data_IF_313482743430
#
_entry.id   IF_313482743430
#
_cell.length_a   1.000
_cell.length_b   1.000
_cell.length_c   1.000
_cell.angle_alpha   90.00
_cell.angle_beta   90.00
_cell.angle_gamma   90.00
#
_symmetry.space_group_name_H-M   'P 1'
#
loop_
_entity.id
_entity.type
_entity.pdbx_description
1 polymer ?
#
# COMPACT_ATOMS: atom_id res chain seq x y z
N UNK A 1 -27.83 6.41 5.60
CA UNK A 1 -27.11 6.99 6.56
C UNK A 1 -25.82 6.05 7.46
N UNK A 2 -24.82 6.74 6.97
CA UNK A 2 -23.72 5.78 7.50
C UNK A 2 -23.49 6.48 8.88
N UNK A 3 -23.83 5.93 10.09
CA UNK A 3 -23.69 6.11 11.34
C UNK A 3 -21.78 5.51 11.76
N UNK A 4 -21.15 6.17 11.32
CA UNK A 4 -19.45 5.99 11.71
C UNK A 4 -18.87 4.39 11.38
N UNK A 5 -19.22 4.02 9.93
CA UNK A 5 -18.99 3.02 8.91
C UNK A 5 -19.44 1.71 9.16
N UNK A 6 -20.33 1.91 9.66
CA UNK A 6 -21.35 0.74 9.97
C UNK A 6 -22.44 1.14 9.13
N UNK A 7 -23.25 -0.43 8.42
CA UNK A 7 -24.25 0.09 7.76
C UNK A 7 -25.06 -1.68 7.79
N UNK A 8 -26.60 -1.10 8.19
CA UNK A 8 -27.55 -2.46 8.07
C UNK A 8 -27.83 -3.18 6.73
N UNK A 9 -27.17 -4.40 6.66
CA UNK A 9 -28.02 -4.98 5.78
C UNK A 9 -28.99 -5.81 5.99
N UNK A 10 -30.15 -5.90 4.95
CA UNK A 10 -31.19 -6.93 5.43
C UNK A 10 -30.40 -8.04 4.57
N UNK A 11 -30.73 -9.27 5.50
CA UNK A 11 -30.72 -10.71 4.86
C UNK A 11 -31.75 -10.99 3.68
N UNK A 12 -32.76 -10.46 3.40
CA UNK A 12 -33.62 -10.55 2.12
C UNK A 12 -33.34 -9.79 1.08
N UNK A 13 -32.33 -8.60 1.24
CA UNK A 13 -31.62 -8.32 0.14
C UNK A 13 -31.28 -9.03 -1.01
N UNK A 14 -32.22 -9.38 -2.22
CA UNK A 14 -31.30 -10.39 -3.44
C UNK A 14 -30.59 -9.81 -3.75
N UNK A 15 -30.03 -8.52 -4.01
CA UNK A 15 -28.72 -7.82 -4.49
C UNK A 15 -27.64 -8.43 -3.83
N UNK A 16 -27.37 -8.60 -2.74
CA UNK A 16 -26.52 -8.95 -2.14
C UNK A 16 -26.37 -10.43 -1.43
N UNK A 17 -27.44 -11.12 -1.45
CA UNK A 17 -27.33 -12.79 -0.51
C UNK A 17 -28.36 -12.86 -1.95
N UNK A 18 -28.42 -12.80 -3.16
CA UNK A 18 -29.13 -13.73 -4.23
C UNK A 18 -28.69 -14.60 -4.34
N UNK A 19 -29.43 -16.04 -4.86
CA UNK A 19 -28.83 -17.15 -5.12
C UNK A 19 -27.52 -17.79 -5.79
N UNK A 20 -26.67 -16.66 -6.68
CA UNK A 20 -25.62 -16.85 -7.44
C UNK A 20 -24.49 -16.21 -6.90
N UNK A 21 -24.69 -15.21 -5.94
CA UNK A 21 -23.24 -14.90 -5.41
C UNK A 21 -23.84 -14.05 -3.82
N UNK A 22 -23.39 -15.26 -3.15
CA UNK A 22 -23.33 -15.31 -1.64
C UNK A 22 -21.85 -14.38 -1.33
N UNK A 23 -21.90 -13.10 -0.75
CA UNK A 23 -20.33 -12.85 -1.05
C UNK A 23 -20.23 -13.18 0.38
N UNK A 24 -19.05 -14.15 0.86
CA UNK A 24 -18.82 -14.52 2.56
C UNK A 24 -18.06 -13.10 2.78
N UNK A 25 -18.05 -12.48 3.86
CA UNK A 25 -17.39 -11.95 4.59
C UNK A 25 -17.00 -12.26 5.83
N UNK A 26 -15.67 -12.44 5.93
CA UNK A 26 -15.02 -12.70 7.13
C UNK A 26 -14.42 -11.59 7.57
N UNK A 27 -14.37 -11.22 8.89
CA UNK A 27 -13.97 -10.04 9.57
C UNK A 27 -12.83 -10.32 10.60
N UNK A 28 -11.74 -11.20 10.22
CA UNK A 28 -10.74 -11.90 11.28
C UNK A 28 -10.34 -11.06 11.94
N UNK A 29 -9.85 -9.41 11.71
CA UNK A 29 -9.45 -8.28 12.44
C UNK A 29 -9.61 -7.43 12.52
N UNK A 30 -9.84 -6.31 13.03
CA UNK A 30 -10.45 -4.70 13.53
C UNK A 30 -9.20 -4.10 13.83
N UNK A 31 -8.20 -3.70 13.09
CA UNK A 31 -7.25 -2.71 13.42
C UNK A 31 -7.80 -1.00 13.88
N UNK A 32 -7.51 -0.87 15.28
CA UNK A 32 -8.51 0.66 15.64
C UNK A 32 -6.80 1.31 15.62
N UNK A 33 -7.09 2.23 14.99
CA UNK A 33 -6.07 3.42 14.72
C UNK A 33 -6.42 4.13 16.26
N UNK A 34 -5.19 4.21 17.12
CA UNK A 34 -5.17 5.01 18.35
C UNK A 34 -4.30 6.66 17.98
N UNK A 35 -4.23 6.97 18.97
CA UNK A 35 -3.54 8.60 18.59
C UNK A 35 -2.37 8.45 18.56
N UNK A 36 -1.95 7.70 18.84
CA UNK A 36 -0.15 7.47 18.54
C UNK A 36 0.06 6.78 17.33
N UNK A 37 -0.78 6.25 16.71
CA UNK A 37 -0.91 6.10 15.00
C UNK A 37 -1.44 6.68 13.81
N UNK A 38 -0.70 6.75 12.92
CA UNK A 38 -1.11 7.48 11.63
C UNK A 38 -1.17 6.38 10.80
N UNK A 39 -2.46 6.44 9.99
CA UNK A 39 -2.64 5.75 8.82
C UNK A 39 -2.17 7.13 7.23
N UNK A 40 -1.21 6.18 6.71
CA UNK A 40 -0.44 6.56 5.53
C UNK A 40 -1.89 6.01 4.78
N UNK A 41 -2.39 6.48 3.71
CA UNK A 41 -3.19 6.30 2.72
C UNK A 41 -3.73 7.38 1.48
N UNK A 42 -3.33 6.98 -0.08
CA UNK A 42 -4.16 7.86 -0.79
C UNK A 42 -5.59 7.33 -1.02
N UNK A 43 -6.41 6.15 -0.91
CA UNK A 43 -7.37 5.91 -1.04
C UNK A 43 -7.92 5.65 -0.28
N UNK A 44 -9.34 6.22 0.25
CA UNK A 44 -10.30 6.55 1.32
C UNK A 44 -11.25 5.82 1.26
N UNK A 45 -11.76 5.32 0.13
CA UNK A 45 -13.08 4.59 0.16
C UNK A 45 -12.60 3.02 -0.21
N UNK A 46 -11.73 2.70 -0.53
CA UNK A 46 -12.05 0.98 -0.88
C UNK A 46 -11.56 0.96 -2.75
N UNK A 47 -11.02 -0.22 -3.39
CA UNK A 47 -11.11 -0.31 -4.70
C UNK A 47 -12.84 -0.28 -5.52
N UNK A 48 -12.43 0.37 -6.53
CA UNK A 48 -13.58 0.60 -7.24
C UNK A 48 -13.39 -0.60 -8.45
N UNK A 49 -11.80 -1.16 -8.54
CA UNK A 49 -11.79 -1.97 -9.57
C UNK A 49 -10.73 -2.65 -9.02
N UNK A 50 -10.34 -3.78 -10.16
CA UNK A 50 -8.96 -4.62 -9.80
C UNK A 50 -7.92 -4.37 -11.15
N UNK A 51 -6.76 -3.83 -10.39
CA UNK A 51 -6.04 -3.88 -11.82
C UNK A 51 -5.33 -5.16 -12.18
N UNK A 52 -5.54 -5.41 -13.56
CA UNK A 52 -5.51 -6.58 -14.13
C UNK A 52 -5.30 -6.32 -15.61
N UNK A 53 -4.71 -5.30 -15.90
CA UNK A 53 -3.81 -4.79 -17.46
C UNK A 53 -3.33 -5.29 -18.06
N UNK A 54 -2.13 -5.52 -17.42
CA UNK A 54 -0.81 -6.19 -17.95
C UNK A 54 -0.56 -7.95 -17.59
N UNK A 55 -0.59 -9.03 -18.46
CA UNK A 55 -0.31 -9.78 -18.45
C UNK A 55 0.96 -10.71 -18.13
N UNK A 56 1.00 -10.72 -16.62
CA UNK A 56 2.32 -11.07 -15.79
C UNK A 56 1.81 -11.07 -14.60
N UNK A 57 2.36 -12.45 -13.85
CA UNK A 57 2.48 -13.00 -12.99
C UNK A 57 3.01 -12.64 -11.59
N UNK A 58 3.69 -11.61 -11.68
CA UNK A 58 4.72 -10.81 -10.94
C UNK A 58 4.43 -9.43 -11.45
N UNK A 59 3.83 -8.44 -10.45
CA UNK A 59 3.95 -7.66 -10.04
C UNK A 59 3.99 -6.63 -9.11
N UNK A 60 4.94 -5.74 -8.83
CA UNK A 60 5.09 -5.17 -8.03
C UNK A 60 4.33 -3.71 -8.02
N UNK A 61 3.15 -3.46 -7.26
CA UNK A 61 2.52 -2.14 -6.55
C UNK A 61 3.20 -1.45 -5.71
N UNK A 62 2.95 0.16 -5.92
CA UNK A 62 3.82 0.51 -5.00
C UNK A 62 3.02 2.25 -5.11
N UNK A 63 2.95 2.21 -3.39
CA UNK A 63 2.56 3.62 -3.04
C UNK A 63 3.60 4.40 -2.56
N UNK A 64 3.52 5.92 -2.74
CA UNK A 64 4.71 6.59 -2.09
C UNK A 64 4.09 7.27 -0.98
N UNK A 65 4.25 7.57 0.19
CA UNK A 65 4.05 8.08 1.20
C UNK A 65 4.69 9.06 2.00
N UNK A 66 4.13 9.87 2.77
CA UNK A 66 5.36 11.22 3.36
C UNK A 66 5.48 10.24 5.12
N UNK A 67 6.25 9.63 5.28
CA UNK A 67 6.97 9.24 6.62
C UNK A 67 7.06 10.47 7.59
N UNK A 68 6.88 12.07 7.37
CA UNK A 68 7.47 13.18 8.17
C UNK A 68 8.22 13.10 8.76
N UNK A 69 8.40 14.21 9.27
CA UNK A 69 10.17 14.53 9.73
C UNK A 69 10.37 13.64 11.27
N UNK A 70 9.74 12.64 11.50
CA UNK A 70 10.08 11.94 12.27
C UNK A 70 10.26 10.39 11.92
N UNK A 71 11.09 9.38 12.00
CA UNK A 71 11.11 8.27 11.92
C UNK A 71 9.69 7.60 12.44
N UNK A 72 9.54 6.18 11.57
CA UNK A 72 7.86 5.69 11.99
C UNK A 72 8.29 4.49 11.91
N UNK A 73 7.62 3.70 13.27
CA UNK A 73 7.89 2.37 13.15
C UNK A 73 6.48 1.69 12.06
N UNK A 74 6.68 1.05 10.83
CA UNK A 74 5.60 0.25 10.61
C UNK A 74 4.93 -0.57 11.13
N UNK A 75 3.59 -0.39 12.46
CA UNK A 75 3.09 -1.56 12.78
C UNK A 75 2.22 -2.85 11.74
N UNK A 76 1.92 -2.26 10.70
CA UNK A 76 0.70 -2.96 9.30
C UNK A 76 1.03 -2.63 8.08
N UNK A 77 1.24 -3.18 7.31
CA UNK A 77 0.80 -3.08 5.57
C UNK A 77 -0.67 -3.41 5.42
N UNK A 78 -1.50 -2.46 4.73
CA UNK A 78 -3.22 -3.30 4.39
C UNK A 78 -3.08 -3.17 3.17
N UNK A 79 -3.56 -4.35 2.05
CA UNK A 79 -3.63 -4.17 0.81
C UNK A 79 -4.69 -4.37 0.18
N UNK A 80 -5.50 -4.58 -0.92
CA UNK A 80 -6.60 -5.03 -1.33
C UNK A 80 -6.00 -6.58 -2.37
N UNK A 81 -6.17 -6.93 -2.40
CA UNK A 81 -6.06 -8.10 -4.12
C UNK A 81 -6.87 -9.05 -4.05
N UNK A 82 -7.34 -9.03 -5.39
CA UNK A 82 -8.12 -10.14 -6.19
C UNK A 82 -7.70 -11.68 -6.45
N UNK A 83 -6.26 -11.98 -6.11
CA UNK A 83 -5.19 -12.96 -6.22
C UNK A 83 -5.46 -13.98 -5.17
N UNK A 84 -5.52 -15.13 -5.44
CA UNK A 84 -6.26 -16.07 -4.22
C UNK A 84 -4.99 -16.95 -4.31
N UNK A 85 -4.51 -17.26 -3.45
CA UNK A 85 -3.25 -17.96 -3.03
C UNK A 85 -2.00 -17.72 -3.53
N UNK A 86 -1.77 -16.32 -3.75
CA UNK A 86 -0.96 -16.04 -4.64
C UNK A 86 0.37 -15.89 -3.24
N UNK A 87 1.45 -15.49 -3.56
CA UNK A 87 2.67 -15.38 -2.95
C UNK A 87 2.76 -13.97 -2.50
N UNK A 88 2.67 -12.97 -1.88
CA UNK A 88 3.14 -11.64 -1.71
C UNK A 88 4.51 -11.26 -0.83
N UNK A 89 4.95 -10.17 -0.86
CA UNK A 89 6.55 -9.97 -0.64
C UNK A 89 5.81 -8.03 -0.10
N UNK A 90 6.12 -7.89 0.46
CA UNK A 90 5.80 -6.48 0.82
C UNK A 90 7.57 -5.57 1.45
N UNK A 91 7.87 -4.39 0.65
CA UNK A 91 9.43 -3.53 0.76
C UNK A 91 9.14 -2.24 1.16
N UNK A 92 9.56 -1.91 1.50
CA UNK A 92 10.25 -0.34 1.98
C UNK A 92 11.23 -0.06 0.78
N UNK A 93 10.51 1.06 0.01
CA UNK A 93 11.27 1.07 -1.31
C UNK A 93 11.55 2.78 -1.03
N UNK A 94 13.10 2.93 -1.39
CA UNK A 94 13.42 4.18 -1.36
C UNK A 94 12.97 5.49 -2.25
N UNK A 95 12.60 6.66 -2.00
CA UNK A 95 11.85 7.55 -3.16
C UNK A 95 12.83 8.20 -3.05
N UNK A 96 13.73 8.98 -4.50
CA UNK A 96 14.77 9.79 -4.99
C UNK A 96 14.15 10.94 -5.84
N UNK A 97 14.19 12.04 -6.05
CA UNK A 97 13.89 12.73 -6.55
C UNK A 97 12.53 12.55 -7.17
N UNK A 98 11.35 12.14 -6.05
CA UNK A 98 9.97 12.02 -6.41
C UNK A 98 9.54 11.02 -7.05
N UNK A 99 10.93 9.82 -7.36
CA UNK A 99 10.64 8.13 -8.07
C UNK A 99 11.26 7.35 -6.54
N UNK A 100 10.45 6.46 -6.88
CA UNK A 100 10.70 5.02 -6.25
C UNK A 100 12.00 4.26 -7.05
N UNK A 101 12.90 3.62 -6.60
CA UNK A 101 14.18 2.85 -6.84
C UNK A 101 13.73 1.90 -7.90
N UNK A 102 14.43 2.19 -8.52
CA UNK A 102 13.85 0.21 -9.80
C UNK A 102 15.18 -0.50 -9.25
N UNK A 103 15.71 -0.33 -8.54
CA UNK A 103 17.13 -0.96 -8.24
C UNK A 103 16.32 -1.70 -6.76
N UNK A 104 15.70 -3.14 -7.21
CA UNK A 104 15.70 -3.98 -5.73
C UNK A 104 16.51 -4.48 -5.33
N UNK A 105 17.82 -4.40 -5.09
CA UNK A 105 18.84 -4.05 -4.35
C UNK A 105 18.89 -3.58 -3.08
N UNK A 106 18.29 -1.97 -3.36
CA UNK A 106 18.23 -1.44 -2.52
C UNK A 106 16.67 -1.13 -1.47
N UNK A 107 16.01 -2.09 -2.13
CA UNK A 107 14.93 -2.69 -1.17
C UNK A 107 14.66 -3.37 0.15
N UNK A 108 14.25 -2.68 0.71
CA UNK A 108 14.11 -3.30 2.48
C UNK A 108 13.00 -3.76 2.36
N UNK A 109 12.80 -5.48 2.59
CA UNK A 109 12.06 -6.15 2.98
C UNK A 109 11.17 -6.35 4.50
N UNK A 110 9.68 -6.07 4.33
CA UNK A 110 9.46 -5.29 5.47
C UNK A 110 8.77 -7.11 5.83
N UNK A 111 7.93 -7.88 5.35
CA UNK A 111 7.38 -9.05 5.18
C UNK A 111 7.16 -9.62 4.28
N UNK A 112 6.64 -10.77 3.99
CA UNK A 112 6.36 -12.07 3.08
C UNK A 112 5.22 -13.34 3.78
N UNK A 113 4.77 -13.47 2.62
CA UNK A 113 3.59 -14.22 2.78
C UNK A 113 2.44 -15.00 1.72
N UNK A 114 1.14 -15.29 2.23
CA UNK A 114 0.91 -15.97 1.03
C UNK A 114 -0.74 -15.52 1.47
N UNK A 115 -1.57 -14.97 0.62
CA UNK A 115 -2.91 -14.76 0.21
C UNK A 115 -3.38 -15.99 0.31
N UNK A 116 -4.95 -16.29 1.37
CA UNK A 116 -5.20 -16.96 1.47
C UNK A 116 -6.55 -16.95 0.65
N UNK A 117 -6.81 -16.19 1.10
CA UNK A 117 -8.42 -15.53 0.02
C UNK A 117 -7.96 -14.00 -0.28
N UNK A 118 -9.00 -13.87 -1.54
CA UNK A 118 -8.85 -12.71 -2.19
C UNK A 118 -9.56 -11.42 -1.21
N UNK A 119 -9.02 -10.03 -1.12
CA UNK A 119 -9.77 -9.26 0.02
C UNK A 119 -8.90 -8.20 0.62
N UNK A 120 -9.21 -7.57 1.29
CA UNK A 120 -8.39 -6.78 1.78
C UNK A 120 -7.34 -8.32 3.24
N UNK A 121 -6.19 -7.47 3.10
CA UNK A 121 -5.31 -8.36 3.88
C UNK A 121 -4.53 -7.33 4.60
N UNK A 122 -4.28 -7.97 6.20
CA UNK A 122 -3.69 -7.08 7.48
C UNK A 122 -2.55 -7.93 7.65
N UNK A 123 -1.19 -7.26 7.09
CA UNK A 123 -0.44 -7.77 7.20
C UNK A 123 0.93 -7.13 8.57
N UNK A 124 1.39 -7.47 9.39
CA UNK A 124 2.06 -7.07 10.39
C UNK A 124 3.35 -6.31 9.80
N UNK A 125 4.17 -5.47 10.25
CA UNK A 125 5.19 -5.00 9.49
C UNK A 125 6.31 -5.26 10.19
N UNK A 126 6.60 -6.33 11.19
CA UNK A 126 7.32 -6.19 11.75
C UNK A 126 8.63 -5.58 12.70
N UNK A 127 7.43 -4.49 12.91
CA UNK A 127 8.48 -3.26 13.59
C UNK A 127 9.47 -2.91 12.78
N UNK A 128 9.12 -2.51 11.28
CA UNK A 128 10.06 -1.88 10.36
C UNK A 128 10.31 -0.81 10.10
N UNK A 129 11.36 0.21 10.82
CA UNK A 129 12.02 1.75 11.09
C UNK A 129 11.59 1.86 9.55
N UNK A 130 10.61 2.99 9.42
CA UNK A 130 10.50 3.30 7.63
C UNK A 130 11.44 4.78 7.84
N UNK A 131 12.20 5.36 6.99
CA UNK A 131 13.40 6.15 7.08
C UNK A 131 12.43 7.91 6.90
N UNK A 132 13.29 8.59 7.56
CA UNK A 132 12.32 10.66 7.53
C UNK A 132 12.07 11.00 5.97
N UNK A 133 11.20 11.23 5.85
CA UNK A 133 10.16 11.60 4.67
C UNK A 133 9.99 10.71 3.84
N UNK A 134 9.72 11.52 2.26
CA UNK A 134 9.01 10.30 1.38
C UNK A 134 9.44 9.26 1.52
N UNK A 135 9.12 8.04 0.56
CA UNK A 135 9.43 7.02 0.78
C UNK A 135 7.86 5.82 0.64
N UNK A 136 8.36 4.61 -0.15
CA UNK A 136 7.25 4.53 -0.69
C UNK A 136 7.36 2.55 -0.40
N UNK A 137 5.69 2.26 -0.14
CA UNK A 137 5.81 0.69 0.15
C UNK A 137 5.25 -0.04 -0.98
N UNK A 138 5.59 -1.20 -1.13
CA UNK A 138 5.72 -1.75 -2.46
C UNK A 138 5.03 -3.33 -1.88
N UNK A 139 3.73 -3.82 -2.50
CA UNK A 139 3.31 -5.02 -2.82
C UNK A 139 3.42 -5.91 -3.70
N UNK A 140 4.41 -6.74 -3.88
CA UNK A 140 4.70 -7.78 -5.12
C UNK A 140 3.56 -8.91 -4.82
N UNK A 141 2.93 -8.98 -5.78
CA UNK A 141 1.91 -10.49 -6.01
C UNK A 141 2.84 -11.04 -7.05
N UNK A 142 2.61 -12.26 -6.91
CA UNK A 142 3.47 -13.28 -7.62
C UNK A 142 2.31 -14.33 -7.76
N UNK A 143 1.77 -14.53 -8.61
CA UNK A 143 0.81 -15.96 -8.67
C UNK A 143 1.48 -17.17 -9.83
N UNK A 144 0.30 -17.93 -9.71
CA UNK A 144 0.76 -19.52 -9.83
C UNK A 144 0.77 -19.04 -11.98
N UNK A 145 1.43 -19.49 -12.65
CA UNK A 145 1.64 -19.32 -14.28
C UNK A 145 0.33 -18.83 -15.25
N UNK A 146 -0.98 -19.03 -14.98
CA UNK A 146 -1.84 -18.65 -15.53
C UNK A 146 -2.42 -17.96 -15.27
N UNK A 147 -2.77 -16.79 -14.00
CA UNK A 147 -3.17 -15.93 -13.58
C UNK A 147 -2.53 -14.48 -13.47
N UNK A 148 -2.82 -13.42 -13.67
CA UNK A 148 -2.43 -12.01 -13.59
C UNK A 148 -2.44 -11.62 -12.23
N UNK A 149 -0.98 -11.14 -11.82
CA UNK A 149 -1.13 -10.82 -10.22
C UNK A 149 -2.17 -9.13 -10.50
N UNK A 150 -3.13 -9.72 -9.03
CA UNK A 150 -3.86 -8.29 -9.41
C UNK A 150 -3.98 -7.58 -7.81
N UNK A 151 -4.01 -5.79 -7.93
CA UNK A 151 -4.33 -5.57 -6.94
C UNK A 151 -5.94 -4.47 -6.92
N UNK A 152 -6.29 -4.32 -5.75
CA UNK A 152 -7.50 -3.12 -5.63
C UNK A 152 -7.09 -1.72 -5.89
N UNK A 153 -7.53 -0.64 -7.15
CA UNK A 153 -7.65 0.59 -7.02
C UNK A 153 -8.85 1.37 -7.32
N UNK A 154 -8.20 2.65 -6.21
CA UNK A 154 -9.03 3.31 -5.87
C UNK A 154 -8.98 4.32 -7.10
N UNK A 155 -9.96 4.36 -8.24
CA UNK A 155 -10.17 4.97 -9.01
C UNK A 155 -10.89 6.37 -8.78
N UNK A 156 -10.72 7.46 -9.81
CA UNK A 156 -12.09 8.52 -9.95
C UNK A 156 -12.32 8.34 -11.18
N UNK A 157 -14.15 7.67 -11.27
CA UNK A 157 -14.80 7.57 -12.48
C UNK A 157 -15.73 8.93 -12.91
N UNK A 158 -15.46 9.44 -13.88
CA UNK A 158 -16.12 10.88 -14.09
C UNK A 158 -17.37 10.81 -14.67
N UNK A 159 -17.92 9.72 -15.50
CA UNK A 159 -18.66 9.61 -16.19
C UNK A 159 -20.00 8.59 -16.47
N UNK A 160 -19.70 7.50 -15.71
CA UNK A 160 -20.53 6.38 -16.42
C UNK A 160 -21.72 6.11 -15.12
N UNK A 161 -21.63 6.85 -13.83
CA UNK A 161 -22.07 6.22 -12.62
C UNK A 161 -22.51 7.82 -12.36
N UNK A 162 -23.66 8.31 -11.38
CA UNK A 162 -24.02 9.35 -10.41
C UNK A 162 -23.33 9.71 -9.55
N UNK A 163 -22.25 9.02 -9.50
CA UNK A 163 -21.34 8.74 -8.35
C UNK A 163 -19.69 8.84 -8.58
N UNK A 164 -19.11 9.63 -7.81
CA UNK A 164 -17.84 10.28 -8.04
C UNK A 164 -17.06 9.58 -6.96
N UNK A 165 -16.19 8.46 -7.14
CA UNK A 165 -15.45 8.50 -6.07
C UNK A 165 -14.29 9.60 -6.47
N UNK A 166 -13.72 10.78 -5.19
CA UNK A 166 -12.68 11.56 -5.08
C UNK A 166 -11.67 10.67 -4.50
N UNK A 167 -10.52 10.25 -5.30
CA UNK A 167 -9.10 9.68 -4.37
C UNK A 167 -8.17 10.99 -4.79
N UNK A 168 -7.19 11.04 -3.59
CA UNK A 168 -6.22 12.22 -4.11
C UNK A 168 -4.92 11.60 -5.01
N UNK A 169 -5.80 10.86 -5.89
CA UNK A 169 -4.41 10.65 -7.02
C UNK A 169 -3.72 11.68 -7.88
N UNK A 170 -2.55 11.55 -7.85
CA UNK A 170 -1.77 13.24 -8.18
C UNK A 170 -0.33 11.82 -8.68
N UNK A 171 0.22 12.65 -9.77
CA UNK A 171 1.60 11.96 -10.61
C UNK A 171 2.80 12.16 -9.44
N UNK A 172 3.46 10.78 -9.19
CA UNK A 172 4.22 10.48 -7.95
C UNK A 172 3.59 9.70 -6.79
N UNK A 173 2.45 9.30 -6.85
CA UNK A 173 1.88 8.46 -5.65
C UNK A 173 1.25 6.85 -6.04
N UNK A 174 1.71 6.98 -7.27
CA UNK A 174 1.41 5.32 -7.42
C UNK A 174 2.40 4.88 -8.54
N UNK A 175 2.84 4.05 -8.56
CA UNK A 175 3.84 3.13 -9.52
C UNK A 175 3.33 1.97 -9.52
N UNK A 176 3.83 1.20 -10.62
CA UNK A 176 3.40 -0.26 -11.13
C UNK A 176 5.18 -0.81 -11.33
N UNK A 177 5.76 -1.61 -11.12
CA UNK A 177 6.77 -2.76 -11.64
C UNK A 177 6.65 -3.71 -12.07
N UNK A 178 6.45 -3.76 -13.08
CA UNK A 178 6.81 -5.30 -14.10
C UNK A 178 7.66 -5.49 -15.20
N UNK A 179 8.32 -6.56 -15.86
CA UNK A 179 9.46 -6.80 -16.73
C UNK A 179 10.32 -6.00 -16.68
N UNK A 180 11.23 -5.61 -15.25
CA UNK A 180 12.21 -5.31 -14.58
C UNK A 180 11.49 -3.56 -14.81
N UNK A 181 10.74 -3.11 -15.53
CA UNK A 181 10.85 -1.80 -15.62
C UNK A 181 9.89 -1.40 -14.53
N UNK A 182 9.94 0.21 -13.82
CA UNK A 182 9.27 0.76 -12.90
C UNK A 182 8.39 1.81 -13.79
N UNK A 183 7.02 2.24 -13.77
CA UNK A 183 6.44 2.94 -14.59
C UNK A 183 5.40 3.74 -13.51
N UNK A 184 5.35 5.00 -13.52
CA UNK A 184 3.84 6.19 -13.19
C UNK A 184 2.76 5.63 -13.46
N UNK A 185 1.86 5.59 -12.39
CA UNK A 185 0.28 4.86 -12.48
C UNK A 185 -0.30 5.52 -13.67
N UNK A 186 -0.20 7.00 -13.39
CA UNK A 186 -1.17 7.65 -14.56
C UNK A 186 -0.72 8.26 -15.82
N UNK A 187 0.91 7.82 -15.70
CA UNK A 187 1.76 7.51 -17.63
C UNK A 187 1.03 6.13 -18.10
N UNK A 188 1.26 5.05 -16.93
CA UNK A 188 0.72 4.11 -17.64
C UNK A 188 -0.62 3.83 -17.92
N UNK A 189 -1.48 4.56 -17.80
CA UNK A 189 -2.74 4.94 -18.10
C UNK A 189 -2.98 5.45 -19.57
N UNK A 190 -1.96 7.04 -19.65
CA UNK A 190 -2.22 7.58 -20.56
C UNK A 190 -1.60 7.01 -21.95
N UNK A 191 -0.64 6.11 -21.45
CA UNK A 191 -0.02 5.48 -22.64
C UNK A 191 0.01 4.07 -22.90
N UNK A 192 -0.77 3.07 -22.33
CA UNK A 192 -1.58 1.81 -23.06
C UNK A 192 -3.15 1.93 -23.05
N UNK A 193 -3.84 2.69 -22.26
CA UNK A 193 -4.95 2.82 -22.27
C UNK A 193 -5.63 3.98 -22.86
N UNK A 194 -4.68 4.86 -23.27
CA UNK A 194 -5.30 6.19 -23.86
C UNK A 194 -6.39 6.83 -22.93
N UNK A 195 -6.73 7.03 -21.40
CA UNK A 195 -7.48 6.91 -20.97
C UNK A 195 -6.71 8.44 -19.62
N UNK A 196 -7.42 9.44 -19.53
CA UNK A 196 -7.33 10.08 -17.90
C UNK A 196 -7.64 9.94 -17.08
N UNK A 197 -8.31 8.44 -16.84
CA UNK A 197 -8.58 7.77 -15.23
C UNK A 197 -7.04 8.61 -14.77
N UNK A 198 -7.62 8.62 -13.02
CA UNK A 198 -6.30 8.56 -12.37
C UNK A 198 -6.99 7.54 -11.11
N UNK A 199 -5.81 7.33 -10.67
CA UNK A 199 -6.02 5.73 -9.81
C UNK A 199 -4.82 6.15 -9.16
N UNK A 200 -5.05 5.68 -7.75
CA UNK A 200 -4.25 4.76 -7.00
C UNK A 200 -4.36 3.21 -6.21
N UNK A 201 -3.12 2.73 -6.03
CA UNK A 201 -3.79 1.36 -5.43
C UNK A 201 -3.79 1.28 -3.74
N UNK A 202 -4.91 0.54 -3.74
CA UNK A 202 -5.20 -0.20 -1.92
C UNK A 202 -4.35 -0.38 -1.55
N UNK A 203 -3.14 0.37 -0.89
CA UNK A 203 -2.04 -0.05 -0.24
C UNK A 203 -2.15 1.35 1.42
N UNK A 204 -2.07 0.79 2.15
CA UNK A 204 -2.39 1.47 3.34
C UNK A 204 -1.32 1.10 4.47
N UNK A 205 -0.15 2.12 4.83
CA UNK A 205 0.57 1.56 6.23
C UNK A 205 -0.14 2.17 7.37
N UNK A 206 0.13 1.47 8.29
CA UNK A 206 -0.27 2.12 9.80
C UNK A 206 1.20 2.28 10.04
N UNK A 207 1.54 3.34 10.95
CA UNK A 207 2.77 3.93 11.11
C UNK A 207 2.53 4.20 12.83
N UNK A 208 3.32 3.86 14.04
CA UNK A 208 3.48 4.50 15.03
C UNK A 208 4.15 5.66 15.25
N UNK A 209 3.47 6.20 15.40
CA UNK A 209 4.30 8.00 16.03
C UNK A 209 5.68 7.21 17.05
N UNK A 210 6.83 7.67 16.56
CA UNK A 210 8.11 7.00 17.72
C UNK A 210 8.27 8.68 18.45
N UNK A 211 7.55 8.95 19.27
CA UNK A 211 7.53 9.78 20.18
C UNK A 211 9.01 9.99 20.73
N UNK A 212 9.95 9.28 20.63
CA UNK A 212 11.06 8.88 21.07
C UNK A 212 12.24 8.65 19.90
N UNK A 213 12.25 9.99 19.45
CA UNK A 213 13.62 10.41 18.70
C UNK A 213 14.59 11.30 19.85
N UNK A 214 15.46 10.49 20.32
CA UNK A 214 16.07 11.12 20.92
C UNK A 214 17.36 11.74 20.14
N UNK A 215 17.38 12.69 20.17
CA UNK A 215 18.49 13.77 19.07
C UNK A 215 19.61 13.33 19.87
N UNK A 216 20.31 12.87 18.88
CA UNK A 216 21.37 11.88 18.70
C UNK A 216 21.52 10.35 18.49
N UNK A 217 20.29 9.81 18.80
CA UNK A 217 19.44 8.28 18.19
C UNK A 217 20.18 8.32 16.85
N UNK A 218 21.37 8.32 15.79
CA UNK A 218 21.42 7.65 14.34
C UNK A 218 21.19 6.42 14.11
N UNK A 219 20.91 5.34 14.51
CA UNK A 219 20.54 4.35 14.32
C UNK A 219 19.40 3.90 14.46
N UNK A 220 18.73 4.49 15.51
CA UNK A 220 17.65 4.71 15.77
C UNK A 220 17.07 3.47 16.68
N UNK A 221 17.99 2.87 17.52
CA UNK A 221 17.77 1.80 18.24
C UNK A 221 17.33 2.09 19.39
N UNK A 222 17.06 3.43 20.25
CA UNK A 222 16.23 4.13 20.94
C UNK A 222 17.35 4.16 22.33
N UNK A 223 18.56 4.35 21.84
CA UNK A 223 19.72 4.61 22.96
C UNK A 223 20.83 5.85 22.29
N UNK A 224 21.40 6.39 23.05
CA UNK A 224 22.39 7.35 22.06
C UNK A 224 23.66 6.93 23.02
N UNK A 225 24.17 6.19 22.12
CA UNK A 225 25.41 5.49 22.42
C UNK A 225 26.75 6.11 21.65
N UNK A 226 27.81 5.45 21.67
CA UNK A 226 29.15 5.89 21.02
C UNK A 226 28.92 5.64 19.52
N UNK A 227 27.71 4.54 19.08
CA UNK A 227 27.53 3.96 17.74
C UNK A 227 27.27 5.01 17.11
N UNK A 228 26.08 6.32 17.35
CA UNK A 228 25.61 6.94 17.10
C UNK A 228 26.64 8.03 16.46
N UNK A 229 27.28 8.65 17.27
CA UNK A 229 28.56 9.39 17.43
C UNK A 229 29.66 8.79 16.00
N UNK A 230 29.93 7.48 15.99
CA UNK A 230 30.64 6.87 14.73
C UNK A 230 29.99 6.69 13.44
N UNK A 231 28.17 6.83 13.73
CA UNK A 231 28.30 6.78 12.16
C UNK A 231 27.88 8.15 11.68
N UNK A 232 27.74 9.12 12.58
CA UNK A 232 28.12 10.58 12.34
C UNK A 232 28.92 10.86 11.66
N UNK A 233 29.88 10.77 12.60
CA UNK A 233 31.45 10.96 11.95
C UNK A 233 31.98 10.35 10.14
N UNK A 234 30.58 9.20 9.80
CA UNK A 234 31.23 8.55 8.83
C UNK A 234 30.48 9.09 7.18
N UNK A 235 29.48 9.92 7.63
CA UNK A 235 28.90 10.58 7.04
C UNK A 235 29.20 12.23 6.95
N UNK A 236 30.21 12.78 7.69
CA UNK A 236 31.43 13.90 7.44
C UNK A 236 32.54 14.06 6.61
N UNK A 237 33.21 12.59 6.49
CA UNK A 237 33.94 12.35 5.93
C UNK A 237 33.79 11.86 4.68
#
# INVERSE_FOLDING_TARGET
NTMGGYFWLSYEDKYIFGEKYSPNFTIDEVTEITDDMTLLQDERYGATYSFNYVDSNDITFINCFDFGENSRTLDKVLFETKSNGADYEIYYIPVRDGVPSNDESEWKSVASGKVAYSGYQSVDANGFVAPLGRGAVGVRIKTNSEESSQLGVGEWLTSATKMTFLNDSSYGNSYIKYDGATCELLDWYKTERDDTLGGTFVIKAVALKNDKILNGDVDLDGDITVKDATLVQKYIV
#
